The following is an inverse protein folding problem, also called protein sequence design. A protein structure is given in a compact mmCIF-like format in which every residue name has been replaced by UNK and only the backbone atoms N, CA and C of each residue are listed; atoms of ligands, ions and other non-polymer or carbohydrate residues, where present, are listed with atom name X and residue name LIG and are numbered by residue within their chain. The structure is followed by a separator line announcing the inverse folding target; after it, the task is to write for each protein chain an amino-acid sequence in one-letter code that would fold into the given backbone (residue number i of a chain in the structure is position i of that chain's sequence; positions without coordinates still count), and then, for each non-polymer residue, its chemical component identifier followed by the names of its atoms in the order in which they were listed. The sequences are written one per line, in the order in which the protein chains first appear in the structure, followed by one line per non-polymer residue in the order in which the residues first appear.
data_IF_405468811947
#
_entry.id   IF_405468811947
#
_cell.length_a   1.000
_cell.length_b   1.000
_cell.length_c   1.000
_cell.angle_alpha   90.00
_cell.angle_beta   90.00
_cell.angle_gamma   90.00
#
_symmetry.space_group_name_H-M   'P 1'
#
loop_
_entity.id
_entity.type
_entity.pdbx_description
1 polymer ?
#
# COMPACT_ATOMS: atom_id res chain seq x y z
N UNK A 1 4.20 15.14 -1.77
CA UNK A 1 5.47 14.62 -2.82
C UNK A 1 4.44 13.15 -3.63
N UNK A 2 4.97 13.55 -4.73
CA UNK A 2 4.12 12.51 -5.62
C UNK A 2 5.25 11.56 -6.12
N UNK A 3 4.64 10.24 -6.30
CA UNK A 3 5.92 9.31 -6.24
C UNK A 3 5.50 8.24 -7.64
N UNK A 4 6.14 8.06 -8.82
CA UNK A 4 5.54 6.91 -9.74
C UNK A 4 6.75 5.77 -8.98
N UNK A 5 5.80 4.60 -9.07
CA UNK A 5 6.54 3.37 -8.96
C UNK A 5 5.93 1.96 -9.86
N UNK A 6 6.94 1.27 -10.02
CA UNK A 6 7.00 -0.18 -10.70
C UNK A 6 6.01 -0.79 -9.87
N UNK A 7 4.85 -1.62 -9.90
CA UNK A 7 4.81 -3.43 -9.07
C UNK A 7 5.91 -4.17 -9.76
N UNK A 8 6.40 -4.72 -8.57
CA UNK A 8 7.50 -6.06 -8.36
C UNK A 8 6.88 -6.72 -7.55
N UNK A 9 5.99 -8.08 -8.05
CA UNK A 9 5.88 -9.04 -7.24
C UNK A 9 3.99 -9.06 -7.53
N UNK A 10 3.90 -10.10 -7.03
CA UNK A 10 2.10 -10.21 -7.03
C UNK A 10 0.82 -10.20 -6.12
N UNK A 11 1.49 -9.59 -4.95
CA UNK A 11 1.12 -9.82 -3.81
C UNK A 11 -0.60 -9.12 -3.49
N UNK A 12 -0.98 -8.20 -4.85
CA UNK A 12 -2.24 -7.33 -4.84
C UNK A 12 -2.69 -8.05 -6.48
N UNK A 13 -1.88 -9.10 -6.86
CA UNK A 13 -2.63 -9.81 -8.16
C UNK A 13 -4.21 -10.11 -8.24
N UNK A 14 -4.87 -10.24 -8.87
CA UNK A 14 -5.12 -9.32 -10.64
C UNK A 14 -5.35 -7.84 -10.36
N UNK A 15 -5.16 -7.33 -9.07
CA UNK A 15 -5.80 -5.92 -8.96
C UNK A 15 -4.44 -4.91 -9.51
N UNK A 16 -3.50 -5.51 -9.02
CA UNK A 16 -1.86 -4.81 -9.74
C UNK A 16 -1.06 -5.69 -9.91
N UNK A 17 -0.56 -5.81 -11.24
CA UNK A 17 0.08 -6.84 -11.61
C UNK A 17 1.56 -6.72 -11.73
N UNK A 18 2.82 -7.60 -11.72
CA UNK A 18 3.82 -6.87 -11.78
C UNK A 18 4.30 -6.77 -13.18
N UNK A 19 5.08 -5.59 -13.15
CA UNK A 19 5.51 -4.80 -14.26
C UNK A 19 4.52 -3.79 -14.15
N UNK A 20 3.31 -3.76 -13.78
CA UNK A 20 2.44 -2.30 -13.95
C UNK A 20 3.39 -0.75 -13.28
N UNK A 21 2.70 0.37 -13.22
CA UNK A 21 3.20 1.30 -12.77
C UNK A 21 2.07 1.96 -12.12
N UNK A 22 2.01 2.51 -10.77
CA UNK A 22 1.35 3.42 -9.75
C UNK A 22 2.00 4.93 -9.67
N UNK A 23 0.65 5.59 -9.61
CA UNK A 23 1.04 6.95 -9.27
C UNK A 23 0.56 7.16 -7.28
N UNK A 24 1.70 7.42 -6.77
CA UNK A 24 1.71 7.71 -4.97
C UNK A 24 1.44 8.95 -4.71
N UNK A 25 0.57 9.40 -3.99
CA UNK A 25 0.05 10.81 -3.34
C UNK A 25 0.02 10.81 -1.83
N UNK A 26 0.52 11.57 -1.12
CA UNK A 26 0.21 12.39 0.34
C UNK A 26 -1.43 13.36 0.10
N UNK A 27 -1.68 13.50 -0.77
CA UNK A 27 -2.61 14.75 -1.13
C UNK A 27 -3.91 14.10 -0.63
N UNK A 28 -4.69 12.92 -1.11
CA UNK A 28 -5.49 12.06 -0.70
C UNK A 28 -5.84 12.51 1.00
N UNK A 29 -4.61 12.49 1.89
CA UNK A 29 -4.60 12.33 3.26
C UNK A 29 -4.92 13.61 3.86
N UNK A 30 -5.02 14.71 3.03
CA UNK A 30 -4.92 16.24 3.64
C UNK A 30 -6.29 16.66 3.81
N UNK A 31 -7.27 15.53 2.84
CA UNK A 31 -8.79 15.60 3.07
C UNK A 31 -9.02 14.10 3.99
N UNK A 32 -8.87 13.29 3.59
CA UNK A 32 -9.08 11.94 4.35
C UNK A 32 -8.08 11.22 5.13
N UNK A 33 -8.31 11.07 6.33
CA UNK A 33 -7.07 10.20 6.85
C UNK A 33 -7.06 8.93 6.02
N UNK A 34 -6.06 7.56 6.13
CA UNK A 34 -6.13 6.73 5.56
C UNK A 34 -7.52 5.32 5.88
N UNK A 35 -8.31 4.80 5.26
CA UNK A 35 -9.53 4.38 5.44
C UNK A 35 -9.29 2.64 4.92
N UNK A 36 -9.76 1.97 5.33
CA UNK A 36 -10.17 0.53 5.28
C UNK A 36 -10.35 0.65 3.22
N UNK A 37 -9.89 -0.11 2.88
CA UNK A 37 -9.95 -0.15 1.06
C UNK A 37 -9.02 0.28 0.47
N UNK A 38 -8.27 1.38 0.89
CA UNK A 38 -7.18 2.24 0.08
C UNK A 38 -6.18 1.34 0.14
N UNK A 39 -5.61 1.73 -1.09
CA UNK A 39 -3.94 0.88 -1.32
C UNK A 39 -3.03 1.84 -1.21
N UNK A 40 -2.17 1.86 -0.48
CA UNK A 40 -0.74 2.47 0.27
C UNK A 40 0.04 1.92 -0.21
N UNK A 41 1.11 2.47 -0.59
CA UNK A 41 2.71 2.26 -0.67
C UNK A 41 3.62 3.25 0.89
N UNK A 42 3.70 2.10 1.27
CA UNK A 42 4.65 2.50 2.82
C UNK A 42 5.78 1.58 2.68
N UNK A 43 7.10 1.96 3.50
CA UNK A 43 8.23 1.53 3.89
C UNK A 43 8.13 0.56 5.40
N UNK A 44 8.47 -0.67 4.94
CA UNK A 44 8.28 -1.52 6.16
C UNK A 44 10.10 -1.79 6.17
N UNK A 45 10.68 -2.07 7.88
CA UNK A 45 11.51 -2.40 7.87
C UNK A 45 11.63 -4.15 7.29
N UNK A 46 12.85 -4.37 6.86
CA UNK A 46 13.24 -5.80 6.60
C UNK A 46 12.98 -5.81 5.31
N UNK A 47 11.82 -5.13 4.45
CA UNK A 47 10.84 -5.44 3.43
C UNK A 47 11.01 -4.68 2.35
N UNK A 48 11.31 -3.22 3.35
CA UNK A 48 11.47 -2.30 1.83
C UNK A 48 10.21 -1.42 1.36
N UNK A 49 10.00 -0.91 0.36
CA UNK A 49 8.71 -0.47 0.07
C UNK A 49 7.80 -1.22 -0.60
N UNK A 50 6.72 -1.37 0.26
CA UNK A 50 5.43 -2.03 -0.30
C UNK A 50 4.45 -1.63 -0.40
N UNK A 51 3.48 -1.74 -1.24
CA UNK A 51 1.96 -1.71 -2.11
C UNK A 51 1.47 -2.81 -1.14
N UNK A 52 0.11 -2.44 -0.27
CA UNK A 52 -0.82 -3.26 0.13
C UNK A 52 -2.19 -2.26 0.38
N UNK A 53 -3.39 -3.08 0.55
CA UNK A 53 -4.68 -2.82 0.65
C UNK A 53 -5.23 -2.74 2.32
N UNK A 54 -5.63 -1.31 2.55
CA UNK A 54 -5.89 -1.70 4.37
C UNK A 54 -7.02 -2.18 4.46
N UNK A 55 -7.03 -2.95 5.96
CA UNK A 55 -8.40 -3.95 6.31
C UNK A 55 -8.60 -3.50 6.89
N UNK A 56 -7.62 -2.57 7.82
CA UNK A 56 -8.62 -2.31 9.50
C UNK A 56 -7.37 -0.90 9.17
N UNK A 57 -8.10 0.11 10.48
CA UNK A 57 -7.23 1.27 10.83
C UNK A 57 -8.17 1.33 12.40
N UNK A 58 -7.03 1.34 13.53
CA UNK A 58 -6.92 1.35 15.17
C UNK A 58 -7.37 2.55 15.20
N UNK A 59 -7.74 2.75 16.79
CA UNK A 59 -8.10 4.07 17.78
C UNK A 59 -6.57 5.00 17.43
N UNK A 60 -5.49 4.33 17.76
CA UNK A 60 -4.09 4.82 17.65
C UNK A 60 -3.80 5.66 16.18
N UNK A 61 -4.37 4.89 15.19
CA UNK A 61 -3.61 5.14 13.61
C UNK A 61 -2.60 4.09 13.47
N UNK A 62 -2.69 3.01 14.12
CA UNK A 62 -2.41 2.00 13.38
C UNK A 62 -3.03 1.15 12.45
N UNK A 63 -2.12 0.68 11.10
CA UNK A 63 -2.60 -0.07 9.92
C UNK A 63 -2.79 -1.11 9.39
N UNK A 64 -3.70 -1.52 9.65
CA UNK A 64 -3.30 -3.08 9.31
C UNK A 64 -3.52 -3.30 7.78
N UNK A 65 -2.72 -3.66 6.82
CA UNK A 65 -2.56 -4.10 5.68
C UNK A 65 -2.59 -5.69 5.00
N UNK A 66 -3.25 -5.99 3.90
CA UNK A 66 -3.60 -7.32 3.29
C UNK A 66 -3.37 -7.21 2.10
N UNK A 67 -3.17 -8.18 1.65
CA UNK A 67 -2.48 -8.74 -0.08
C UNK A 67 -3.50 -9.57 -0.31
N UNK A 68 -3.97 -9.85 -1.86
CA UNK A 68 -4.76 -10.77 -2.63
C UNK A 68 -4.40 -12.07 -2.47
N UNK A 69 -2.79 -12.47 -2.49
CA UNK A 69 -2.16 -13.30 -3.05
C UNK A 69 -2.11 -14.28 -1.84
N UNK A 70 -2.03 -15.78 -1.13
CA UNK A 70 -2.07 -16.10 0.19
C UNK A 70 -0.41 -16.48 0.63
N UNK A 71 0.30 -15.75 -0.34
CA UNK A 71 1.78 -15.96 0.33
C UNK A 71 2.41 -14.33 0.32
N UNK A 72 1.08 -13.32 0.43
CA UNK A 72 1.40 -12.11 0.57
C UNK A 72 2.33 -12.01 2.05
N UNK A 73 3.52 -11.02 1.66
CA UNK A 73 4.17 -10.49 2.88
C UNK A 73 3.24 -9.30 3.35
N UNK A 74 2.70 -9.21 4.34
CA UNK A 74 1.64 -7.96 4.86
C UNK A 74 1.65 -8.58 6.60
N UNK A 75 0.47 -7.93 6.84
CA UNK A 75 -0.03 -7.33 8.59
C UNK A 75 0.19 -8.72 9.24
N UNK A 76 -0.30 -9.91 8.50
CA UNK A 76 0.06 -11.40 8.84
C UNK A 76 1.52 -11.89 9.68
N UNK A 77 2.23 -11.27 8.72
CA UNK A 77 3.51 -11.40 9.05
C UNK A 77 4.43 -10.29 9.77
N UNK A 78 4.33 -9.49 9.38
CA UNK A 78 4.96 -7.62 10.34
C UNK A 78 4.14 -7.33 11.12
N UNK A 79 2.68 -7.54 11.62
CA UNK A 79 2.53 -6.72 12.20
C UNK A 79 1.44 -5.52 11.43
N UNK A 80 0.85 -4.22 12.00
CA UNK A 80 0.52 -3.11 11.86
C UNK A 80 1.66 -2.23 11.54
N UNK A 81 1.40 -1.36 10.63
CA UNK A 81 1.96 -0.33 9.77
C UNK A 81 1.82 1.23 10.72
N UNK A 82 2.67 1.95 11.11
CA UNK A 82 2.70 3.00 11.60
C UNK A 82 2.38 3.99 10.57
N UNK A 83 1.17 4.89 10.94
CA UNK A 83 1.36 5.87 9.80
C UNK A 83 2.40 6.59 9.40
N UNK A 84 2.75 6.85 10.26
CA UNK A 84 4.84 7.92 9.35
C UNK A 84 4.98 7.24 8.36
N UNK A 85 4.92 5.64 8.94
CA UNK A 85 5.65 5.03 7.58
C UNK A 85 4.95 4.86 6.06
N UNK A 86 3.87 5.54 6.54
CA UNK A 86 3.10 5.91 4.83
C UNK A 86 3.61 6.85 4.29
N UNK A 87 3.77 6.44 2.63
CA UNK A 87 4.75 7.06 1.49
C UNK A 87 3.36 7.80 1.16
N UNK A 88 2.56 6.71 0.76
CA UNK A 88 0.89 8.33 -0.04
C UNK A 88 0.56 6.70 -0.20
N UNK A 89 -0.66 7.46 -0.71
CA UNK A 89 -2.43 6.28 -1.14
C UNK A 89 -1.84 6.14 -2.76
N UNK A 90 -2.04 5.39 -3.22
CA UNK A 90 -2.11 4.93 -4.91
C UNK A 90 -3.42 5.20 -5.44
N UNK A 91 -3.00 7.00 -6.14
CA UNK A 91 -4.29 7.20 -6.68
C UNK A 91 -4.51 7.18 -8.64
N UNK A 92 -3.88 6.61 -8.86
CA UNK A 92 -3.52 6.36 -10.56
C UNK A 92 -2.82 4.63 -10.46
N UNK A 93 -3.49 3.75 -11.44
CA UNK A 93 -3.09 2.86 -11.91
C UNK A 93 -3.00 2.74 -13.43
N UNK A 94 -1.70 2.26 -13.46
CA UNK A 94 -1.52 1.62 -15.02
C UNK A 94 -0.94 0.52 -15.32
N UNK A 95 -1.36 0.19 -16.67
CA UNK A 95 -1.66 -1.41 -16.26
C UNK A 95 0.00 -1.29 -18.10
N UNK A 96 0.59 -2.50 -17.39
CA UNK A 96 1.68 -2.72 -18.94
C UNK A 96 0.67 -3.25 -20.03
N UNK A 97 1.27 -2.48 -20.98
CA UNK A 97 0.29 -3.36 -22.18
C UNK A 97 1.19 -4.44 -23.01
#
# INVERSE_FOLDING_TARGET
MLKFLKIVGESLSPGFEHGDFVLVSKIPFLFSPPAVGDVIAFHQPGYGTLIKRIQAVDTTGMVEVIGTQPDSTDSRVFGPVRRKNIIGKVVWHIHKT
#
